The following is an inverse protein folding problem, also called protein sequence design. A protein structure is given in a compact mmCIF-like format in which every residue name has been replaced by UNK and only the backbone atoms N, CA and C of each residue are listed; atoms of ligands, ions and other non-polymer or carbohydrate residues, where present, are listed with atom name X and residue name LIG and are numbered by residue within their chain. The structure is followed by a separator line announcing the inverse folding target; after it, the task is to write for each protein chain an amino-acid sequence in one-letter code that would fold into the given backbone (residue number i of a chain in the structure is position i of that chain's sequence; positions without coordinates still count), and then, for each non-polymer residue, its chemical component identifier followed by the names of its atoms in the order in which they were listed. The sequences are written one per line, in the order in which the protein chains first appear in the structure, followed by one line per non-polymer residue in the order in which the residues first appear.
data_IF_207042582826
#
_entry.id   IF_207042582826
#
_cell.length_a   1.000
_cell.length_b   1.000
_cell.length_c   1.000
_cell.angle_alpha   90.00
_cell.angle_beta   90.00
_cell.angle_gamma   90.00
#
_symmetry.space_group_name_H-M   'P 1'
#
loop_
_entity.id
_entity.type
_entity.pdbx_description
1 polymer ?
#
# COMPACT_ATOMS: atom_id res chain seq x y z
N UNK A 1 -33.72 -29.45 -15.98
CA UNK A 1 -32.25 -28.91 -15.84
C UNK A 1 -31.64 -28.73 -15.16
N UNK A 2 -31.35 -29.43 -14.79
CA UNK A 2 -29.75 -29.33 -13.50
C UNK A 2 -29.24 -27.73 -13.48
N UNK A 3 -29.82 -26.43 -12.42
CA UNK A 3 -29.39 -25.50 -12.40
C UNK A 3 -27.60 -25.49 -11.68
N UNK A 4 -27.00 -25.27 -12.64
CA UNK A 4 -25.52 -25.70 -13.08
C UNK A 4 -25.13 -24.16 -12.34
N UNK A 5 -24.32 -23.91 -11.46
CA UNK A 5 -23.77 -22.51 -10.65
C UNK A 5 -22.92 -22.15 -11.79
N UNK A 6 -23.84 -20.95 -12.66
CA UNK A 6 -22.15 -20.30 -13.41
C UNK A 6 -22.08 -18.78 -12.58
N UNK A 7 -21.24 -19.16 -11.87
CA UNK A 7 -20.34 -18.45 -11.18
C UNK A 7 -19.98 -16.91 -11.67
N UNK A 8 -19.17 -16.98 -12.05
CA UNK A 8 -19.02 -15.50 -12.81
C UNK A 8 -19.77 -14.50 -13.32
N UNK A 9 -21.31 -15.37 -13.64
CA UNK A 9 -21.94 -14.60 -13.65
C UNK A 9 -22.75 -14.10 -12.42
N UNK A 10 -22.37 -14.91 -11.33
CA UNK A 10 -23.27 -14.30 -10.03
C UNK A 10 -22.52 -13.80 -9.60
N UNK A 11 -20.99 -13.69 -9.67
CA UNK A 11 -19.94 -12.98 -8.90
C UNK A 11 -20.40 -11.08 -9.81
N UNK A 12 -20.50 -11.15 -10.79
CA UNK A 12 -20.95 -10.26 -11.97
C UNK A 12 -22.37 -9.42 -11.07
N UNK A 13 -23.32 -10.23 -10.85
CA UNK A 13 -24.67 -9.95 -10.52
C UNK A 13 -24.45 -9.27 -9.49
N UNK A 14 -23.99 -10.13 -8.11
CA UNK A 14 -23.45 -9.10 -7.30
C UNK A 14 -22.68 -7.77 -6.69
N UNK A 15 -21.37 -7.56 -8.04
CA UNK A 15 -20.47 -6.50 -7.68
C UNK A 15 -21.84 -5.39 -8.18
N UNK A 16 -21.66 -5.85 -9.42
CA UNK A 16 -22.26 -4.73 -10.57
C UNK A 16 -24.06 -4.22 -10.03
N UNK A 17 -24.36 -4.45 -9.44
CA UNK A 17 -25.41 -4.43 -8.41
C UNK A 17 -24.94 -3.07 -7.27
N UNK A 18 -23.99 -3.10 -6.62
CA UNK A 18 -23.49 -2.70 -5.50
C UNK A 18 -22.01 -1.63 -6.64
N UNK A 19 -22.03 -1.15 -7.00
CA UNK A 19 -20.51 -0.41 -7.81
C UNK A 19 -20.20 -0.10 -6.35
N UNK A 20 -18.69 -0.05 -6.85
CA UNK A 20 -17.28 0.83 -5.64
C UNK A 20 -17.59 0.25 -4.19
N UNK A 21 -18.50 -0.58 -4.12
CA UNK A 21 -18.67 -2.00 -2.67
C UNK A 21 -17.13 -3.15 -2.78
N UNK A 22 -16.68 -3.04 -2.09
CA UNK A 22 -15.44 -4.18 -2.00
C UNK A 22 -15.95 -5.43 -1.49
N UNK A 23 -15.91 -6.21 -1.78
CA UNK A 23 -16.32 -7.76 -1.07
C UNK A 23 -15.07 -8.52 -0.59
N UNK A 24 -14.68 -9.65 0.49
CA UNK A 24 -13.77 -10.67 0.40
C UNK A 24 -14.30 -11.69 -0.52
N UNK A 25 -13.73 -12.51 -1.23
CA UNK A 25 -14.40 -13.44 -1.87
C UNK A 25 -15.27 -14.83 -1.33
N UNK A 26 -14.91 -14.80 0.38
CA UNK A 26 -15.41 -15.28 0.80
C UNK A 26 -17.24 -14.80 1.47
N UNK A 27 -17.64 -13.43 1.27
CA UNK A 27 -18.38 -12.60 1.50
C UNK A 27 -19.18 -12.83 -0.14
N UNK A 28 -18.71 -12.86 -0.70
CA UNK A 28 -19.26 -13.36 -2.56
C UNK A 28 -19.32 -14.73 -2.43
N UNK A 29 -19.03 -15.37 -2.05
CA UNK A 29 -19.24 -17.10 -1.59
C UNK A 29 -20.67 -16.96 -0.97
N UNK A 30 -20.67 -16.60 0.40
CA UNK A 30 -21.87 -16.76 0.94
C UNK A 30 -23.26 -15.80 0.86
N UNK A 31 -23.06 -14.93 -0.06
CA UNK A 31 -23.84 -13.86 -0.81
C UNK A 31 -24.48 -15.20 -2.02
N UNK A 32 -24.04 -15.88 -2.77
CA UNK A 32 -23.84 -16.55 -4.22
C UNK A 32 -24.57 -17.90 -3.61
N UNK A 33 -24.32 -18.39 -2.14
CA UNK A 33 -25.30 -19.82 -1.84
C UNK A 33 -26.02 -19.34 -0.96
N UNK A 34 -26.48 -18.23 -0.50
CA UNK A 34 -28.00 -18.04 -0.13
C UNK A 34 -28.83 -17.36 -0.69
N UNK A 35 -28.25 -16.72 -1.87
CA UNK A 35 -29.26 -16.10 -2.87
C UNK A 35 -29.46 -17.52 -3.79
N UNK A 36 -28.96 -18.41 -4.74
CA UNK A 36 -28.89 -19.65 -5.30
C UNK A 36 -28.78 -20.84 -4.36
N UNK A 37 -29.67 -20.97 -3.88
CA UNK A 37 -29.84 -21.93 -2.75
C UNK A 37 -30.25 -23.99 -3.59
N UNK A 38 -30.64 -23.33 -4.57
CA UNK A 38 -30.42 -25.10 -5.36
C UNK A 38 -29.73 -24.84 -6.60
N UNK A 39 -28.87 -24.45 -6.78
CA UNK A 39 -27.79 -24.40 -7.48
C UNK A 39 -26.63 -24.98 -6.48
N UNK A 40 -26.41 -24.18 -5.29
CA UNK A 40 -25.03 -24.45 -4.56
C UNK A 40 -25.61 -25.80 -3.90
N UNK A 41 -26.84 -26.61 -3.83
CA UNK A 41 -27.19 -28.29 -3.10
C UNK A 41 -26.81 -28.35 -4.43
N UNK A 42 -27.09 -28.48 -6.07
CA UNK A 42 -26.56 -29.17 -6.96
C UNK A 42 -25.17 -28.86 -7.05
N UNK A 43 -24.56 -27.96 -6.84
CA UNK A 43 -22.91 -28.26 -7.56
C UNK A 43 -22.52 -29.01 -6.11
N UNK A 44 -23.08 -29.23 -4.74
CA UNK A 44 -22.65 -30.33 -3.83
C UNK A 44 -23.02 -31.69 -3.79
N UNK A 45 -24.12 -31.74 -4.31
CA UNK A 45 -24.40 -33.13 -4.76
C UNK A 45 -23.37 -33.69 -5.76
N UNK A 46 -23.65 -32.73 -7.00
CA UNK A 46 -22.12 -33.33 -8.05
C UNK A 46 -21.16 -33.74 -7.35
N UNK A 47 -20.59 -33.21 -6.38
CA UNK A 47 -19.13 -33.30 -5.72
C UNK A 47 -18.81 -34.35 -4.95
N UNK A 48 -17.65 -35.21 -5.37
CA UNK A 48 -17.62 -36.47 -3.88
C UNK A 48 -17.13 -35.79 -2.96
N UNK A 49 -16.85 -34.61 -2.98
CA UNK A 49 -15.51 -34.37 -1.96
C UNK A 49 -15.99 -32.73 -0.97
N UNK A 50 -17.85 -32.42 -1.08
CA UNK A 50 -18.08 -31.38 -0.52
C UNK A 50 -19.43 -32.04 0.06
N UNK A 51 -18.88 -32.04 1.64
CA UNK A 51 -19.68 -33.03 2.67
C UNK A 51 -20.60 -31.78 3.33
N UNK A 52 -20.07 -30.87 3.69
CA UNK A 52 -21.05 -29.81 4.17
C UNK A 52 -20.51 -27.53 3.61
N UNK A 53 -21.53 -27.54 4.18
CA UNK A 53 -21.36 -26.14 4.09
C UNK A 53 -20.07 -25.19 3.73
N UNK A 54 -19.51 -25.55 4.88
CA UNK A 54 -17.99 -24.86 4.89
C UNK A 54 -16.98 -25.24 3.76
N UNK A 55 -16.61 -26.52 3.50
CA UNK A 55 -16.09 -27.04 2.24
C UNK A 55 -17.14 -26.36 1.12
N UNK A 56 -18.04 -26.08 0.81
CA UNK A 56 -18.88 -25.54 -0.60
C UNK A 56 -18.11 -24.06 -0.38
N UNK A 57 -18.23 -23.36 0.31
CA UNK A 57 -17.82 -22.14 0.61
C UNK A 57 -16.28 -21.65 0.08
N UNK A 58 -15.42 -22.40 0.95
CA UNK A 58 -14.26 -22.45 0.75
C UNK A 58 -13.79 -23.25 -1.18
N UNK A 59 -14.23 -24.06 -1.49
CA UNK A 59 -14.47 -24.47 -3.00
C UNK A 59 -15.36 -23.37 -3.94
N UNK A 60 -16.34 -22.77 -3.98
CA UNK A 60 -16.57 -21.18 -4.12
C UNK A 60 -15.26 -20.20 -4.11
N UNK A 61 -14.62 -20.31 -3.05
CA UNK A 61 -14.08 -18.68 -2.67
C UNK A 61 -12.97 -19.13 -3.62
N UNK A 62 -12.64 -20.32 -3.34
CA UNK A 62 -10.71 -21.27 -4.08
C UNK A 62 -11.40 -20.92 -5.85
N UNK A 63 -12.61 -20.99 -6.57
CA UNK A 63 -12.86 -20.91 -8.18
C UNK A 63 -12.46 -19.43 -7.99
N UNK A 64 -13.67 -18.88 -7.37
CA UNK A 64 -13.27 -17.18 -7.52
C UNK A 64 -12.06 -16.55 -7.72
N UNK A 65 -10.92 -17.00 -6.68
CA UNK A 65 -9.51 -16.69 -6.57
C UNK A 65 -8.58 -17.08 -8.12
N UNK A 66 -8.91 -18.81 -8.20
CA UNK A 66 -8.37 -19.20 -9.30
C UNK A 66 -9.06 -18.66 -10.73
N UNK A 67 -9.74 -17.93 -10.79
CA UNK A 67 -10.77 -17.38 -12.44
C UNK A 67 -10.41 -15.74 -12.34
N UNK A 68 -10.04 -15.66 -11.13
CA UNK A 68 -10.25 -13.91 -11.14
C UNK A 68 -9.32 -13.39 -12.26
N UNK A 69 -7.98 -13.82 -12.92
CA UNK A 69 -7.01 -13.33 -14.02
C UNK A 69 -7.58 -13.64 -15.43
N UNK A 70 -8.35 -14.29 -15.37
CA UNK A 70 -9.44 -14.80 -16.75
C UNK A 70 -10.98 -13.68 -16.74
N UNK A 71 -11.16 -13.73 -15.33
CA UNK A 71 -12.38 -13.13 -15.44
C UNK A 71 -11.80 -11.63 -15.54
N UNK A 72 -10.86 -10.97 -15.38
CA UNK A 72 -10.69 -9.59 -15.32
C UNK A 72 -9.96 -9.31 -16.55
N UNK A 73 -9.61 -9.90 -17.54
CA UNK A 73 -9.32 -9.82 -18.93
C UNK A 73 -10.47 -9.97 -19.89
N UNK A 74 -11.56 -10.41 -19.18
CA UNK A 74 -13.13 -10.59 -20.17
C UNK A 74 -13.62 -9.37 -19.66
N UNK A 75 -13.66 -8.20 -18.40
CA UNK A 75 -14.64 -7.91 -17.46
C UNK A 75 -13.77 -6.49 -17.40
N UNK A 76 -13.13 -6.19 -17.52
CA UNK A 76 -12.28 -4.69 -17.38
C UNK A 76 -12.57 -3.91 -15.99
N UNK A 77 -14.45 -4.10 -15.40
CA UNK A 77 -14.74 -3.01 -14.90
C UNK A 77 -14.93 -4.80 -13.56
N UNK A 78 -14.22 -5.35 -13.60
CA UNK A 78 -13.96 -6.46 -12.31
C UNK A 78 -12.76 -6.09 -12.04
N UNK A 79 -12.80 -5.39 -10.81
CA UNK A 79 -11.25 -5.33 -9.74
C UNK A 79 -11.45 -5.44 -8.80
N UNK A 80 -9.81 -5.70 -8.52
CA UNK A 80 -9.14 -6.68 -7.24
C UNK A 80 -8.53 -5.77 -6.68
N UNK A 81 -8.27 -5.37 -4.79
CA UNK A 81 -6.95 -4.82 -4.03
C UNK A 81 -5.93 -5.62 -4.68
N UNK A 82 -4.98 -5.17 -4.50
CA UNK A 82 -3.58 -5.96 -5.04
C UNK A 82 -2.53 -5.56 -3.44
N UNK A 83 -1.63 -6.49 -3.42
CA UNK A 83 -0.68 -6.25 -2.24
C UNK A 83 -1.70 -6.63 -0.49
N UNK A 84 -2.78 -6.65 -0.83
CA UNK A 84 -3.49 -7.38 1.02
C UNK A 84 -4.08 -8.47 0.37
N UNK A 85 -4.35 -9.09 1.84
CA UNK A 85 -5.03 -10.65 1.67
C UNK A 85 -5.64 -10.41 3.11
N UNK A 86 -6.79 -10.88 2.99
CA UNK A 86 -7.46 -11.32 1.68
C UNK A 86 -7.76 -10.19 0.58
N UNK A 87 -7.54 -10.89 -0.71
CA UNK A 87 -8.27 -9.85 -1.83
C UNK A 87 -9.16 -9.73 -1.79
N UNK A 88 -9.84 -7.77 -1.86
CA UNK A 88 -11.42 -7.80 -2.17
C UNK A 88 -11.36 -7.31 -3.28
N UNK A 89 -12.87 -7.88 -4.03
CA UNK A 89 -13.59 -7.74 -5.35
C UNK A 89 -14.42 -6.17 -5.33
N UNK A 90 -14.79 -5.65 -6.31
CA UNK A 90 -15.29 -4.72 -7.01
C UNK A 90 -15.51 -4.20 -8.20
N UNK A 91 -16.75 -3.76 -8.64
CA UNK A 91 -17.03 -3.13 -9.64
C UNK A 91 -16.89 -2.09 -9.91
N UNK A 92 -16.83 -1.38 -10.87
CA UNK A 92 -16.10 -0.14 -11.35
C UNK A 92 -16.63 0.24 -12.62
N UNK A 93 -16.82 1.50 -13.26
CA UNK A 93 -16.97 2.26 -15.05
C UNK A 93 -15.67 2.89 -14.78
N UNK A 94 -15.39 3.68 -13.61
CA UNK A 94 -14.18 4.38 -13.36
C UNK A 94 -13.14 3.85 -14.51
N UNK A 95 -12.16 4.46 -15.20
CA UNK A 95 -11.64 4.15 -15.61
C UNK A 95 -9.95 3.92 -14.75
N UNK A 96 -8.75 3.53 -14.53
CA UNK A 96 -8.12 3.35 -13.94
C UNK A 96 -7.45 5.07 -13.50
N UNK A 97 -7.40 5.51 -14.50
CA UNK A 97 -6.82 6.99 -13.88
C UNK A 97 -7.90 8.03 -13.58
N UNK A 98 -9.32 8.01 -14.01
CA UNK A 98 -10.38 8.07 -12.94
C UNK A 98 -10.53 7.86 -11.14
N UNK A 99 -10.13 6.64 -11.23
CA UNK A 99 -9.95 6.16 -9.97
C UNK A 99 -9.09 7.20 -8.99
N UNK A 100 -7.63 7.15 -9.47
CA UNK A 100 -6.59 7.84 -9.23
C UNK A 100 -6.89 9.34 -8.81
N UNK A 101 -7.56 10.10 -9.95
CA UNK A 101 -7.44 11.51 -9.75
C UNK A 101 -8.98 11.67 -8.83
N UNK A 102 -9.93 10.88 -8.35
CA UNK A 102 -10.82 11.16 -7.82
C UNK A 102 -10.41 10.54 -6.21
N UNK A 103 -9.43 9.86 -6.17
CA UNK A 103 -8.99 9.57 -4.75
C UNK A 103 -8.19 11.07 -4.37
N UNK A 104 -7.08 11.43 -5.39
CA UNK A 104 -6.62 12.68 -5.34
C UNK A 104 -7.34 14.10 -5.13
N UNK A 105 -8.47 14.15 -5.74
CA UNK A 105 -9.59 15.56 -5.52
C UNK A 105 -9.31 16.04 -4.52
N UNK A 106 -9.31 15.74 -3.24
CA UNK A 106 -9.25 15.77 -1.89
C UNK A 106 -10.40 16.24 -1.50
N UNK A 107 -10.58 16.10 0.26
CA UNK A 107 -11.81 16.48 1.05
C UNK A 107 -13.62 16.81 0.25
N UNK A 108 -12.94 15.73 -0.73
CA UNK A 108 -15.26 15.26 -1.18
C UNK A 108 -15.61 14.30 0.03
N UNK A 109 -16.68 14.72 0.84
CA UNK A 109 -17.15 13.35 1.18
C UNK A 109 -17.35 12.20 0.36
N UNK A 110 -16.95 10.70 0.74
CA UNK A 110 -16.88 9.48 0.00
C UNK A 110 -17.78 8.35 0.57
N UNK A 111 -18.51 7.66 0.10
CA UNK A 111 -19.23 7.12 0.32
C UNK A 111 -18.03 5.45 0.83
N UNK A 112 -17.74 5.24 2.34
CA UNK A 112 -16.75 4.02 2.17
C UNK A 112 -17.78 3.09 2.69
N UNK A 113 -17.82 1.68 2.08
CA UNK A 113 -18.36 0.41 2.53
C UNK A 113 -17.59 0.19 3.18
N UNK A 114 -18.23 -0.23 4.20
CA UNK A 114 -17.32 -0.69 5.76
C UNK A 114 -16.77 -2.18 5.28
N UNK A 115 -15.69 -2.24 5.37
CA UNK A 115 -14.92 -4.04 5.31
C UNK A 115 -15.54 -4.74 5.75
N UNK A 116 -16.28 -6.01 6.12
CA UNK A 116 -16.89 -6.65 7.24
C UNK A 116 -15.55 -6.80 8.62
N UNK A 117 -16.40 -6.61 9.19
CA UNK A 117 -15.38 -6.77 10.30
C UNK A 117 -15.46 -8.26 10.69
N UNK A 118 -14.45 -8.38 11.24
CA UNK A 118 -14.07 -9.64 11.76
C UNK A 118 -15.01 -10.40 13.14
N UNK A 119 -15.41 -9.55 13.93
CA UNK A 119 -16.09 -9.31 14.86
C UNK A 119 -17.93 -9.57 15.40
N UNK A 120 -18.52 -9.50 13.74
CA UNK A 120 -19.63 -9.40 13.66
C UNK A 120 -20.21 -11.42 13.20
N UNK A 121 -20.47 -11.71 14.73
CA UNK A 121 -20.79 -12.80 15.06
C UNK A 121 -22.04 -13.56 14.42
N UNK A 122 -22.57 -12.87 13.56
CA UNK A 122 -23.61 -12.80 12.32
C UNK A 122 -23.71 -12.54 11.14
N UNK A 123 -23.93 -13.80 10.48
CA UNK A 123 -23.69 -13.43 8.90
C UNK A 123 -24.78 -12.56 8.40
N UNK A 124 -24.97 -10.86 8.79
CA UNK A 124 -25.81 -10.13 7.73
C UNK A 124 -25.26 -9.66 6.93
N UNK A 125 -25.42 -9.61 5.58
CA UNK A 125 -24.76 -8.83 4.84
C UNK A 125 -25.05 -7.49 4.88
N UNK A 126 -25.50 -6.77 5.83
CA UNK A 126 -25.68 -5.76 6.20
C UNK A 126 -24.70 -4.46 6.26
N UNK A 127 -24.23 -3.71 4.91
CA UNK A 127 -23.27 -3.02 4.42
C UNK A 127 -23.45 -1.61 5.10
N UNK A 128 -22.63 -1.62 6.54
CA UNK A 128 -22.56 -0.16 6.63
C UNK A 128 -22.29 1.22 5.79
N UNK A 129 -23.06 1.87 5.21
CA UNK A 129 -22.33 3.07 4.23
C UNK A 129 -22.07 3.88 5.71
N UNK A 130 -20.62 4.58 5.38
CA UNK A 130 -20.28 5.75 6.19
C UNK A 130 -19.69 6.79 5.23
N UNK A 131 -20.06 8.03 5.74
CA UNK A 131 -19.91 9.20 4.87
C UNK A 131 -19.13 9.44 5.46
N UNK A 132 -17.51 9.18 5.14
CA UNK A 132 -16.15 9.70 5.49
C UNK A 132 -15.28 10.91 4.48
N UNK A 133 -14.50 11.93 5.01
CA UNK A 133 -13.88 12.60 5.01
C UNK A 133 -12.89 11.63 3.96
N UNK A 134 -12.39 12.29 2.46
CA UNK A 134 -11.74 11.72 1.99
C UNK A 134 -10.45 12.12 2.22
N UNK A 135 -8.88 11.39 2.39
CA UNK A 135 -7.76 11.57 2.96
C UNK A 135 -7.21 11.88 2.37
N UNK A 136 -6.10 12.96 2.81
CA UNK A 136 -5.03 13.23 1.49
C UNK A 136 -3.58 12.46 1.63
N UNK A 137 -2.76 12.40 0.82
CA UNK A 137 -1.26 12.36 1.40
C UNK A 137 -0.58 12.53 2.37
N UNK A 138 -0.65 13.58 3.06
CA UNK A 138 -0.16 14.46 3.90
C UNK A 138 -1.01 13.80 5.33
N UNK A 139 -1.78 13.14 5.13
CA UNK A 139 -2.58 12.55 6.40
C UNK A 139 -2.11 10.85 6.52
N UNK A 140 -1.15 10.70 5.85
CA UNK A 140 -0.77 9.39 5.78
C UNK A 140 0.70 9.44 6.60
N UNK A 141 1.23 10.49 6.43
CA UNK A 141 2.87 10.65 6.70
C UNK A 141 3.21 10.57 8.29
N UNK A 142 1.70 10.97 9.47
CA UNK A 142 1.94 10.87 10.41
C UNK A 142 1.89 9.38 10.93
N UNK A 143 1.15 8.63 9.91
CA UNK A 143 0.68 7.06 10.38
C UNK A 143 2.63 6.00 9.75
N UNK A 144 3.01 6.61 8.76
CA UNK A 144 4.26 6.30 7.97
C UNK A 144 4.71 6.06 9.38
N UNK A 145 5.15 7.48 10.22
CA UNK A 145 6.27 7.54 10.99
C UNK A 145 6.35 6.54 12.08
N UNK A 146 4.84 6.74 12.76
CA UNK A 146 4.28 5.70 13.75
C UNK A 146 4.41 4.15 13.28
N UNK A 147 4.11 4.19 12.64
CA UNK A 147 4.86 2.54 12.25
C UNK A 147 5.97 2.51 12.00
N UNK A 148 7.33 3.07 11.08
CA UNK A 148 8.51 2.94 10.71
C UNK A 148 9.09 3.60 12.46
N UNK A 149 8.79 3.86 13.43
CA UNK A 149 9.26 4.07 14.68
C UNK A 149 8.79 2.53 15.49
N UNK A 150 7.37 2.15 15.39
CA UNK A 150 7.41 1.10 15.88
C UNK A 150 8.16 -0.39 15.23
N UNK A 151 7.64 -0.61 14.63
CA UNK A 151 8.23 -1.68 13.68
C UNK A 151 9.68 -1.84 13.05
N UNK A 152 10.48 -0.59 12.64
CA UNK A 152 12.04 -0.21 12.30
C UNK A 152 12.77 0.07 13.02
N UNK A 153 12.28 0.82 13.89
CA UNK A 153 13.29 1.60 14.92
C UNK A 153 13.51 3.08 14.05
N UNK A 154 12.78 3.02 12.86
CA UNK A 154 13.19 4.15 11.88
C UNK A 154 12.81 5.88 12.37
N UNK A 155 13.64 6.73 13.23
CA UNK A 155 12.55 7.81 12.94
C UNK A 155 12.51 8.83 12.24
N UNK A 156 11.43 8.93 12.02
CA UNK A 156 11.05 9.63 10.73
C UNK A 156 10.48 11.19 11.41
N UNK A 157 10.61 11.58 10.27
CA UNK A 157 10.51 12.85 9.78
C UNK A 157 10.12 13.64 8.56
N UNK A 158 8.76 14.79 8.17
CA UNK A 158 8.03 15.06 7.23
C UNK A 158 9.20 16.06 6.51
N UNK A 159 9.60 16.23 4.88
CA UNK A 159 9.87 16.93 4.68
C UNK A 159 8.82 18.10 3.98
N UNK A 160 8.81 19.27 4.16
CA UNK A 160 7.28 20.20 4.03
C UNK A 160 7.96 21.03 2.17
N UNK A 161 7.11 20.46 1.34
CA UNK A 161 7.54 20.79 -0.07
C UNK A 161 7.26 22.74 -0.59
N UNK A 162 6.66 23.02 1.07
CA UNK A 162 6.02 24.01 0.19
C UNK A 162 7.38 25.10 1.14
N UNK A 163 8.71 24.72 1.72
CA UNK A 163 9.65 25.09 2.05
C UNK A 163 10.73 25.19 1.48
N UNK A 164 10.38 24.41 0.36
CA UNK A 164 11.65 24.27 -0.79
C UNK A 164 11.48 25.69 -1.65
N UNK A 165 12.47 26.46 -2.30
CA UNK A 165 12.98 27.04 -2.66
C UNK A 165 12.39 27.17 -3.90
N UNK A 166 11.51 27.70 -4.65
CA UNK A 166 10.77 27.61 -5.86
C UNK A 166 11.31 28.06 -7.18
N UNK A 167 12.89 27.63 -7.28
CA UNK A 167 13.90 28.14 -8.54
C UNK A 167 13.52 27.11 -9.80
N UNK A 168 12.68 26.20 -10.16
CA UNK A 168 12.81 25.48 -11.01
C UNK A 168 10.89 25.55 -11.60
N UNK A 169 10.73 26.48 -10.85
CA UNK A 169 9.23 26.70 -11.79
C UNK A 169 8.12 25.52 -10.66
N UNK A 170 6.51 25.98 -11.38
CA UNK A 170 6.08 24.80 -11.09
C UNK A 170 6.07 23.58 -11.48
N UNK A 171 5.53 22.57 -10.57
CA UNK A 171 6.17 21.39 -10.44
C UNK A 171 7.32 20.63 -10.46
N UNK A 172 8.67 21.62 -10.40
CA UNK A 172 9.66 21.46 -10.34
C UNK A 172 9.71 20.82 -9.30
N UNK A 173 9.42 21.02 -7.79
CA UNK A 173 9.52 20.12 -6.76
C UNK A 173 9.04 18.78 -6.51
N UNK A 174 8.02 18.31 -7.86
CA UNK A 174 7.37 16.88 -7.86
C UNK A 174 9.09 15.98 -7.89
N UNK A 175 10.12 16.68 -7.87
CA UNK A 175 10.56 15.66 -8.87
C UNK A 175 12.10 16.01 -8.30
N UNK A 176 12.28 16.63 -6.63
CA UNK A 176 13.22 16.96 -6.32
C UNK A 176 13.14 16.13 -4.94
N UNK A 177 12.12 16.34 -3.66
CA UNK A 177 12.21 16.03 -2.61
C UNK A 177 11.26 15.22 -2.24
N UNK A 178 11.35 13.88 -1.33
CA UNK A 178 11.02 12.90 -0.54
C UNK A 178 9.65 13.36 0.14
N UNK A 179 8.30 12.87 0.71
CA UNK A 179 7.24 13.33 1.23
C UNK A 179 8.09 13.33 2.98
N UNK A 180 8.66 11.99 3.20
CA UNK A 180 9.43 11.46 4.83
C UNK A 180 10.70 11.37 4.32
N UNK A 181 11.11 11.57 5.88
CA UNK A 181 12.89 10.78 5.84
C UNK A 181 13.17 9.92 7.31
N UNK A 182 14.08 9.36 7.35
CA UNK A 182 14.39 8.51 8.44
C UNK A 182 15.86 8.02 9.11
N UNK A 183 15.17 8.27 10.14
CA UNK A 183 16.87 7.41 10.34
C UNK A 183 17.06 6.65 11.57
N UNK A 184 17.45 5.68 11.30
CA UNK A 184 17.92 4.35 12.13
C UNK A 184 19.10 4.02 12.49
N UNK A 185 18.97 3.86 13.64
CA UNK A 185 20.36 3.39 14.84
C UNK A 185 21.06 2.19 15.04
N UNK A 186 21.70 2.35 14.56
CA UNK A 186 22.27 0.58 14.34
C UNK A 186 23.41 0.41 15.70
N UNK A 187 23.21 1.14 16.50
CA UNK A 187 23.85 1.49 17.86
C UNK A 187 22.79 1.07 19.27
N UNK A 188 21.45 1.26 18.40
CA UNK A 188 20.55 1.25 19.55
C UNK A 188 20.67 -0.39 20.43
N UNK A 189 20.33 -0.32 22.04
CA UNK A 189 20.48 -1.41 22.85
C UNK A 189 22.35 -2.24 22.85
N UNK A 190 22.77 -2.22 22.28
CA UNK A 190 24.55 -2.13 22.20
C UNK A 190 25.07 -1.80 23.42
N UNK A 191 25.98 -2.28 23.98
CA UNK A 191 26.61 -2.55 24.99
C UNK A 191 27.86 -0.84 24.64
N UNK A 192 28.24 0.13 25.61
CA UNK A 192 28.63 1.42 25.74
C UNK A 192 30.47 1.29 24.51
N UNK A 193 31.24 0.21 25.77
CA UNK A 193 32.53 -0.35 24.61
C UNK A 193 32.47 -0.47 23.41
N UNK A 194 31.23 -1.46 23.18
CA UNK A 194 31.32 -1.77 21.71
C UNK A 194 30.76 -0.59 20.81
N UNK A 195 30.18 0.33 20.86
CA UNK A 195 29.39 1.74 20.27
C UNK A 195 30.73 2.36 20.60
N UNK A 196 31.70 2.35 21.52
CA UNK A 196 32.91 3.00 21.56
C UNK A 196 33.96 2.65 20.45
N UNK A 197 34.16 1.07 20.56
CA UNK A 197 34.45 0.32 19.32
C UNK A 197 34.02 1.00 17.54
N UNK A 198 32.94 1.18 17.64
CA UNK A 198 32.45 1.24 16.31
C UNK A 198 32.41 2.84 16.02
N UNK A 199 32.38 3.42 16.31
CA UNK A 199 32.78 4.79 17.00
C UNK A 199 34.51 5.33 16.52
N UNK A 200 34.94 4.84 16.85
CA UNK A 200 36.69 4.88 16.99
C UNK A 200 36.64 3.93 15.22
N UNK A 201 36.18 2.64 14.66
CA UNK A 201 36.76 2.36 13.87
C UNK A 201 35.90 3.29 12.59
N UNK A 202 35.33 3.49 13.09
CA UNK A 202 34.94 4.64 12.16
C UNK A 202 33.54 3.73 10.91
N UNK A 203 33.29 2.99 11.55
CA UNK A 203 32.13 2.25 11.02
C UNK A 203 30.64 2.42 10.57
N UNK A 204 29.64 2.14 10.31
CA UNK A 204 28.15 2.22 9.87
C UNK A 204 27.49 2.44 11.39
N UNK A 205 26.98 3.52 11.68
CA UNK A 205 26.11 3.41 13.03
C UNK A 205 24.39 4.16 12.65
N UNK A 206 24.42 4.54 11.55
CA UNK A 206 23.16 4.68 11.24
C UNK A 206 22.65 4.03 9.63
N UNK A 207 21.33 4.10 9.28
CA UNK A 207 21.01 4.11 7.68
C UNK A 207 19.92 4.98 8.01
N UNK A 208 20.00 5.92 6.56
CA UNK A 208 18.82 6.87 6.75
C UNK A 208 17.92 6.11 5.56
N UNK A 209 16.49 7.10 5.82
CA UNK A 209 15.18 6.00 4.84
C UNK A 209 14.60 6.99 4.61
N UNK A 210 14.27 6.95 3.12
CA UNK A 210 13.43 7.81 2.05
C UNK A 210 12.19 7.34 1.86
N UNK A 211 11.20 8.45 1.86
CA UNK A 211 9.70 7.92 1.28
C UNK A 211 9.23 7.89 0.53
N UNK A 212 8.85 8.00 -0.29
CA UNK A 212 7.60 8.75 -1.40
C UNK A 212 6.49 8.11 -1.12
N UNK A 213 5.19 8.58 -1.09
CA UNK A 213 3.89 8.42 -0.66
C UNK A 213 2.87 8.97 -1.09
N UNK A 214 2.00 7.51 -1.86
CA UNK A 214 0.61 7.89 -2.58
C UNK A 214 -0.47 7.38 -2.13
N UNK A 215 -1.87 7.51 -2.46
CA UNK A 215 -2.97 7.45 -2.00
C UNK A 215 -3.20 5.80 -2.54
N UNK A 216 -3.45 6.23 -3.90
CA UNK A 216 -3.71 4.67 -4.61
C UNK A 216 -2.49 4.63 -5.97
N UNK A 217 -2.09 3.55 -5.98
CA UNK A 217 -1.34 2.81 -7.51
C UNK A 217 -2.24 1.83 -7.89
N UNK A 218 -2.25 2.28 -8.94
CA UNK A 218 -2.95 0.94 -10.20
C UNK A 218 -2.13 1.37 -11.00
N UNK A 219 -2.03 0.73 -12.60
CA UNK A 219 -1.78 0.73 -13.70
C UNK A 219 -1.67 2.23 -14.75
N UNK A 220 -2.65 2.93 -14.34
CA UNK A 220 -2.09 4.13 -14.55
C UNK A 220 -1.09 5.66 -13.93
N UNK A 221 -0.79 5.21 -12.83
CA UNK A 221 0.06 5.34 -12.15
C UNK A 221 1.47 4.98 -11.75
N UNK A 222 1.20 3.51 -11.68
CA UNK A 222 2.38 2.65 -11.60
C UNK A 222 4.10 3.07 -11.88
N UNK A 223 4.07 3.15 -13.13
CA UNK A 223 5.35 3.91 -13.44
C UNK A 223 6.07 5.51 -13.09
N UNK A 224 4.83 6.15 -13.31
CA UNK A 224 4.98 7.43 -12.99
C UNK A 224 5.37 7.91 -11.25
N UNK A 225 4.77 7.41 -10.22
CA UNK A 225 4.96 7.15 -9.30
C UNK A 225 6.35 6.70 -8.41
N UNK A 226 6.21 5.09 -9.12
CA UNK A 226 7.81 4.30 -9.51
C UNK A 226 8.91 5.39 -9.53
N UNK A 227 8.77 6.57 -10.68
CA UNK A 227 9.84 7.02 -10.64
C UNK A 227 10.19 8.14 -10.03
N UNK A 228 9.07 8.96 -9.21
CA UNK A 228 9.04 9.67 -8.77
C UNK A 228 10.05 9.32 -7.73
N UNK A 229 9.70 8.10 -6.88
CA UNK A 229 10.61 7.42 -5.82
C UNK A 229 11.98 7.22 -5.91
N UNK A 230 11.69 6.32 -7.15
CA UNK A 230 13.18 6.35 -7.50
C UNK A 230 14.21 8.13 -7.45
N UNK A 231 13.95 8.90 -8.09
CA UNK A 231 14.50 10.55 -8.00
C UNK A 231 14.78 11.12 -6.73
N UNK A 232 13.24 10.87 -6.04
CA UNK A 232 13.24 11.43 -4.47
C UNK A 232 13.81 10.68 -3.19
N UNK A 233 14.20 9.33 -3.80
CA UNK A 233 14.89 8.68 -2.81
C UNK A 233 15.98 7.76 -3.01
N UNK A 234 16.17 7.49 -4.15
CA UNK A 234 18.14 6.72 -4.74
C UNK A 234 19.32 7.64 -3.54
N UNK A 235 18.88 8.73 -3.00
CA UNK A 235 20.23 9.14 -2.67
C UNK A 235 20.10 8.48 -0.98
N UNK A 236 19.19 7.91 -0.38
CA UNK A 236 19.53 7.12 0.96
C UNK A 236 19.84 5.75 0.47
N UNK A 237 20.14 5.08 2.01
CA UNK A 237 20.32 3.68 2.21
C UNK A 237 19.02 2.96 1.88
N UNK A 238 17.53 3.09 2.22
CA UNK A 238 16.97 2.29 1.48
C UNK A 238 15.70 3.91 1.20
N UNK A 239 15.14 3.36 0.14
CA UNK A 239 13.90 4.24 -0.75
C UNK A 239 13.23 3.29 -0.84
N UNK A 240 11.61 3.83 -0.21
CA UNK A 240 10.27 3.05 -0.55
C UNK A 240 8.86 3.53 -1.30
N UNK A 241 8.45 3.30 -2.19
CA UNK A 241 7.23 3.70 -2.78
C UNK A 241 6.42 3.51 -1.40
N UNK A 242 5.98 3.70 -1.20
CA UNK A 242 4.61 3.53 -0.12
C UNK A 242 3.67 4.23 -0.54
N UNK A 243 2.09 2.85 -0.29
CA UNK A 243 0.74 3.51 -0.74
C UNK A 243 -0.35 3.19 0.66
N UNK A 244 -1.36 3.70 0.02
CA UNK A 244 -2.75 3.23 1.18
C UNK A 244 -3.35 1.78 0.32
N UNK A 245 -3.37 1.90 -0.94
CA UNK A 245 -3.98 1.14 -1.65
C UNK A 245 -3.04 0.88 -3.02
N UNK A 246 -3.02 -0.44 -2.99
CA UNK A 246 -2.49 -1.25 -4.45
C UNK A 246 -3.61 -1.55 -5.26
N UNK A 247 -3.60 -1.77 -6.52
CA UNK A 247 -5.18 -2.06 -7.25
C UNK A 247 -4.97 -2.08 -8.48
N UNK A 248 -5.91 -3.17 -8.90
CA UNK A 248 -5.68 -3.52 -10.58
C UNK A 248 -5.04 -4.78 -10.77
N UNK A 249 -5.33 -5.12 -11.94
CA UNK A 249 -4.47 -6.44 -11.87
C UNK A 249 -3.77 -5.82 -13.03
N UNK A 250 -2.34 -6.89 -12.74
CA UNK A 250 -0.88 -6.67 -13.30
C UNK A 250 0.13 -5.84 -12.37
N UNK A 251 -0.94 -5.04 -11.41
CA UNK A 251 -0.07 -3.33 -10.72
C UNK A 251 1.09 -4.05 -9.87
N UNK A 252 0.99 -5.18 -8.86
CA UNK A 252 2.17 -5.19 -8.18
C UNK A 252 2.98 -6.16 -9.31
N UNK A 253 2.59 -6.56 -10.44
CA UNK A 253 3.66 -7.20 -11.44
C UNK A 253 4.79 -6.25 -12.10
N UNK A 254 3.92 -5.34 -12.55
CA UNK A 254 5.27 -4.52 -12.90
C UNK A 254 5.73 -3.64 -11.86
N UNK A 255 4.94 -3.36 -10.70
CA UNK A 255 6.12 -2.73 -9.46
C UNK A 255 7.02 -3.64 -9.20
N UNK A 256 7.24 -5.04 -9.48
CA UNK A 256 8.26 -5.85 -8.81
C UNK A 256 9.42 -5.72 -10.02
N UNK A 257 9.03 -5.81 -11.39
CA UNK A 257 9.91 -5.59 -12.79
C UNK A 257 10.65 -4.15 -12.28
N UNK A 258 9.89 -3.06 -11.53
CA UNK A 258 10.63 -2.15 -11.63
C UNK A 258 11.68 -1.78 -10.46
N UNK A 259 10.89 -2.83 -9.19
CA UNK A 259 12.38 -3.22 -8.18
C UNK A 259 13.09 -3.55 -8.42
N UNK A 260 13.52 -4.96 -9.50
CA UNK A 260 14.14 -5.71 -9.77
C UNK A 260 15.51 -5.01 -10.79
N UNK A 261 15.00 -3.73 -11.31
CA UNK A 261 15.89 -2.53 -11.97
C UNK A 261 16.75 -1.84 -11.70
N UNK A 262 15.67 -1.18 -10.10
CA UNK A 262 16.33 0.29 -9.00
C UNK A 262 16.44 -0.22 -7.76
N UNK A 263 15.35 -0.70 -7.39
CA UNK A 263 15.53 -0.86 -5.79
C UNK A 263 14.73 -0.52 -4.97
N UNK A 264 13.66 0.62 -5.60
CA UNK A 264 12.94 0.75 -4.79
C UNK A 264 11.95 0.06 -3.78
N UNK A 265 11.80 -0.03 -2.49
CA UNK A 265 10.75 -0.85 -1.98
C UNK A 265 9.35 0.21 -1.82
N UNK A 266 8.73 -1.03 -1.59
CA UNK A 266 6.99 -0.85 -1.42
C UNK A 266 6.29 -1.10 -0.03
N UNK A 267 5.94 -0.32 0.35
CA UNK A 267 4.63 -0.29 1.79
C UNK A 267 3.46 -0.16 1.37
N UNK A 268 3.13 -0.98 2.09
CA UNK A 268 1.30 -0.91 2.38
C UNK A 268 1.20 -0.31 3.63
N UNK A 269 0.33 0.84 3.76
CA UNK A 269 0.28 1.88 4.77
C UNK A 269 -0.99 1.72 5.03
N UNK A 270 -1.90 0.59 6.61
CA UNK A 270 -3.00 0.21 7.03
C UNK A 270 -3.81 1.86 7.16
N UNK A 271 -4.33 2.34 6.43
CA UNK A 271 -4.75 3.86 6.85
C UNK A 271 -5.98 3.74 8.64
N UNK A 272 -6.55 2.48 8.43
CA UNK A 272 -7.44 2.53 9.60
C UNK A 272 -6.60 1.99 11.10
N UNK A 273 -5.62 1.13 10.69
CA UNK A 273 -4.66 0.65 11.94
C UNK A 273 -3.47 0.62 11.91
N UNK A 274 -2.33 1.67 11.57
CA UNK A 274 -0.96 1.67 11.44
C UNK A 274 0.10 0.91 11.10
N UNK A 275 -0.37 -0.04 12.68
CA UNK A 275 0.54 -1.68 13.46
C UNK A 275 0.36 -2.60 11.99
N UNK A 276 -1.03 -2.66 11.28
CA UNK A 276 -1.22 -3.49 10.47
C UNK A 276 -0.44 -3.13 8.63
N UNK A 277 0.40 -2.34 9.06
CA UNK A 277 1.17 -1.95 7.94
C UNK A 277 2.09 -2.79 7.45
N UNK A 278 2.58 -3.04 5.95
CA UNK A 278 3.64 -4.64 5.58
C UNK A 278 4.31 -3.63 4.61
N UNK A 279 5.38 -4.24 4.80
CA UNK A 279 6.47 -4.36 3.71
C UNK A 279 6.45 -5.00 2.73
N UNK A 280 5.97 -4.78 1.85
CA UNK A 280 5.77 -5.32 0.38
C UNK A 280 6.40 -5.93 -0.29
N UNK A 281 7.33 -5.46 -0.19
CA UNK A 281 8.80 -5.61 -1.29
C UNK A 281 9.98 -4.81 0.02
N UNK A 282 10.56 -5.93 0.30
CA UNK A 282 11.71 -4.88 0.98
C UNK A 282 12.49 -4.02 -0.21
N UNK A 283 13.36 -2.74 0.48
CA UNK A 283 14.10 -2.29 -0.18
C UNK A 283 15.20 -2.38 -0.49
N UNK A 284 16.32 -2.53 -1.62
CA UNK A 284 17.35 -2.74 -1.96
C UNK A 284 18.35 -1.85 -1.19
N UNK A 285 19.14 -2.15 0.02
CA UNK A 285 19.85 -1.57 0.51
C UNK A 285 21.10 -0.83 -0.13
N UNK A 286 21.41 0.32 -0.35
CA UNK A 286 22.36 1.21 -0.93
C UNK A 286 23.38 1.30 0.35
N UNK A 287 24.66 0.53 0.26
CA UNK A 287 25.88 1.01 1.23
C UNK A 287 26.04 2.64 0.99
N UNK A 288 26.22 3.40 -0.44
CA UNK A 288 26.73 4.78 0.17
C UNK A 288 25.38 5.74 0.08
N UNK A 289 25.42 6.41 0.24
CA UNK A 289 24.46 7.58 0.38
C UNK A 289 25.25 8.80 -0.78
N UNK A 290 23.87 9.87 -1.69
CA UNK A 290 24.66 10.20 -2.81
C UNK A 290 24.88 11.58 -1.82
N UNK A 291 26.06 11.76 -1.49
CA UNK A 291 25.89 13.51 -0.84
C UNK A 291 25.97 14.53 -2.03
N UNK A 292 25.80 14.34 -2.89
CA UNK A 292 25.87 15.34 -3.98
C UNK A 292 24.18 15.81 -4.19
N UNK A 293 23.49 14.80 -4.11
CA UNK A 293 21.57 14.79 -3.93
C UNK A 293 21.30 15.64 -2.65
N UNK A 294 21.91 15.43 -1.47
CA UNK A 294 22.01 15.54 -0.17
C UNK A 294 22.05 16.92 -0.35
N UNK A 295 23.46 17.26 -0.68
CA UNK A 295 23.59 18.89 -0.73
C UNK A 295 23.00 19.77 -1.32
N UNK A 296 22.21 19.25 -3.18
CA UNK A 296 21.30 19.64 -3.47
C UNK A 296 19.96 19.86 -2.68
N UNK A 297 19.65 18.64 -1.88
CA UNK A 297 18.37 18.69 -0.83
C UNK A 297 18.56 19.95 0.13
N UNK A 298 19.38 20.16 0.72
CA UNK A 298 20.03 21.01 1.86
C UNK A 298 19.60 22.35 1.25
N UNK A 299 20.62 22.41 0.30
CA UNK A 299 20.49 23.93 0.04
C UNK A 299 18.87 24.33 -0.36
N UNK A 300 18.04 23.48 -1.48
CA UNK A 300 17.03 23.96 -1.70
C UNK A 300 15.68 24.01 -0.91
N UNK A 301 15.92 22.76 0.39
CA UNK A 301 14.73 22.71 1.34
C UNK A 301 15.47 22.80 2.62
N UNK A 302 14.50 23.97 3.64
CA UNK A 302 15.16 24.05 5.11
C UNK A 302 14.37 22.69 5.97
N UNK A 303 13.70 21.83 6.18
CA UNK A 303 13.48 20.63 6.80
C UNK A 303 14.29 19.67 6.16
N UNK A 304 14.94 19.39 5.12
CA UNK A 304 15.77 18.92 4.57
C UNK A 304 17.22 19.20 5.53
N UNK A 305 17.34 20.00 5.40
CA UNK A 305 18.77 21.16 6.01
C UNK A 305 18.70 20.70 7.24
N UNK A 306 17.76 20.71 8.20
CA UNK A 306 17.33 20.13 9.68
C UNK A 306 17.88 19.38 9.94
N UNK A 307 17.16 17.66 8.80
CA UNK A 307 16.99 16.66 9.20
C UNK A 307 18.76 16.24 8.74
N UNK A 308 19.77 17.01 8.22
CA UNK A 308 21.09 16.80 7.63
C UNK A 308 21.61 17.24 8.71
N UNK A 309 21.19 18.55 9.28
CA UNK A 309 21.77 18.59 10.93
C UNK A 309 21.71 17.77 11.85
N UNK A 310 20.29 17.17 12.13
CA UNK A 310 20.80 16.07 12.77
C UNK A 310 21.37 14.22 13.00
N UNK A 311 21.71 14.60 11.95
CA UNK A 311 22.26 12.85 10.72
C UNK A 311 23.79 13.62 11.38
N UNK A 312 24.14 14.88 11.12
CA UNK A 312 25.35 15.59 11.64
C UNK A 312 25.49 15.19 13.03
N UNK A 313 24.89 15.81 14.38
CA UNK A 313 24.84 15.79 15.32
C UNK A 313 24.53 14.61 15.93
N UNK A 314 24.40 13.06 15.67
CA UNK A 314 24.27 11.66 15.91
C UNK A 314 25.32 11.63 15.52
N UNK A 315 26.00 11.29 13.84
CA UNK A 315 27.54 11.25 14.21
C UNK A 315 28.56 11.80 15.27
N UNK A 316 28.72 12.95 15.73
CA UNK A 316 29.09 13.66 16.91
C UNK A 316 29.02 13.67 18.29
N UNK A 317 27.28 13.10 18.81
CA UNK A 317 27.46 12.61 19.76
C UNK A 317 26.93 11.68 19.97
N UNK A 318 26.57 10.15 19.02
CA UNK A 318 25.54 9.31 19.26
C UNK A 318 24.25 9.38 19.80
N UNK A 319 23.93 10.66 19.99
CA UNK A 319 22.34 11.39 20.45
C UNK A 319 21.37 11.23 18.94
N UNK A 320 20.68 10.79 18.90
CA UNK A 320 19.29 10.52 17.98
C UNK A 320 18.29 11.92 18.45
#
# INVERSE_FOLDING_TARGET
MSAKLDLKRRVVELLSANPEKRFKARDVAIWVTEKYPEAAAAKMQKSGFIENQAQLLNQIVAEIASNRPQWQKQLPQLRTTDGVRPRLFYWTEKSEAEEVADVESGRDLFVEFGKPTEEAAEPTAAVIEKTVARRSEHDLYPMLIEFMESEHNVRGQRIDEKKSSNKYGSGGNKWLFPDVVGMENLTDGLHPEVVTAIRESRDTRIRLWSFEVKLLINRSNARETYFQAVSNSSWANFGYLVAANFEGADTMKELRILYAMHGIGLIRLDEENPAESQVLVPARERPDLEWAMCSRLAVENKDFQQFMTKVRQFFQTGDM
#
